data_IF_292789617552
#
_entry.id   IF_292789617552
#
_cell.length_a   1.000
_cell.length_b   1.000
_cell.length_c   1.000
_cell.angle_alpha   90.00
_cell.angle_beta   90.00
_cell.angle_gamma   90.00
#
_symmetry.space_group_name_H-M   'P 1'
#
loop_
_entity.id
_entity.type
_entity.pdbx_description
1 polymer ?
#
# COMPACT_ATOMS: atom_id res chain seq x y z
N UNK A 1 32.15 -12.16 -18.56
CA UNK A 1 32.92 -11.53 -18.58
C UNK A 1 31.42 -9.80 -18.48
N UNK A 2 32.24 -8.69 -17.81
CA UNK A 2 31.53 -7.92 -17.95
C UNK A 2 30.89 -6.89 -19.45
N UNK A 3 29.81 -6.58 -19.50
CA UNK A 3 28.59 -6.21 -20.91
C UNK A 3 29.76 -5.09 -21.66
N UNK A 4 30.44 -4.11 -20.56
CA UNK A 4 30.92 -3.07 -21.17
C UNK A 4 32.23 -2.70 -19.95
N UNK A 5 33.19 -1.93 -20.53
CA UNK A 5 34.86 -1.27 -19.58
C UNK A 5 33.87 -0.27 -19.30
N UNK A 6 34.28 -0.12 -17.68
CA UNK A 6 33.77 0.56 -17.16
C UNK A 6 33.05 0.45 -16.15
N UNK A 7 32.04 -1.04 -15.85
CA UNK A 7 30.39 -1.32 -15.36
C UNK A 7 30.98 -1.45 -13.82
N UNK A 8 30.96 -0.75 -12.60
CA UNK A 8 31.07 -1.06 -11.35
C UNK A 8 29.71 -0.85 -10.85
N UNK A 9 29.96 -2.41 -9.88
CA UNK A 9 29.27 -2.99 -9.35
C UNK A 9 28.76 -2.42 -8.07
N UNK A 10 27.97 -1.30 -8.09
CA UNK A 10 27.34 -0.68 -7.40
C UNK A 10 26.77 -1.95 -6.17
N UNK A 11 27.25 -1.52 -4.43
CA UNK A 11 26.85 -2.51 -3.39
C UNK A 11 25.54 -1.90 -3.72
N UNK A 12 24.77 -3.24 -3.32
CA UNK A 12 23.48 -2.96 -2.90
C UNK A 12 22.83 -2.13 -1.21
N UNK A 13 22.18 -1.33 -1.93
CA UNK A 13 21.62 -0.58 -0.63
C UNK A 13 20.18 -1.30 -0.13
N UNK A 14 20.39 -2.02 1.20
CA UNK A 14 19.84 -2.42 2.02
C UNK A 14 19.30 -1.28 3.29
N UNK A 15 17.92 -0.92 2.71
CA UNK A 15 16.94 -0.11 3.76
C UNK A 15 17.25 -0.96 5.04
N UNK A 16 18.10 -0.10 6.21
CA UNK A 16 18.00 -0.82 7.52
C UNK A 16 17.18 0.21 8.55
N UNK A 17 15.71 0.54 7.78
CA UNK A 17 14.94 1.15 8.46
C UNK A 17 14.02 0.12 9.77
N UNK A 18 13.47 0.87 10.84
CA UNK A 18 12.80 -0.12 11.45
C UNK A 18 11.44 0.83 11.24
N UNK A 19 10.44 -0.28 10.69
CA UNK A 19 9.07 -0.01 10.08
C UNK A 19 8.10 -1.06 10.85
N UNK A 20 6.47 -0.80 11.27
CA UNK A 20 5.89 -1.35 11.84
C UNK A 20 4.54 -1.34 11.00
N UNK A 21 4.30 -2.59 10.74
CA UNK A 21 3.06 -2.79 9.92
C UNK A 21 1.85 -3.35 10.86
N UNK A 22 0.69 -2.96 10.19
CA UNK A 22 -0.44 -3.39 11.05
C UNK A 22 -1.21 -3.17 10.25
N UNK A 23 -2.28 -4.47 10.06
CA UNK A 23 -3.26 -5.17 8.91
C UNK A 23 -4.66 -3.73 9.85
N UNK A 24 -5.18 -3.54 8.54
CA UNK A 24 -6.33 -2.34 8.78
C UNK A 24 -7.68 -2.86 8.55
N UNK A 25 -7.56 -3.84 7.09
CA UNK A 25 -8.52 -4.24 6.53
C UNK A 25 -8.37 -5.56 5.84
N UNK A 26 -9.13 -6.52 5.91
CA UNK A 26 -8.99 -7.93 5.41
C UNK A 26 -9.86 -8.19 4.26
N UNK A 27 -10.21 -9.24 3.75
CA UNK A 27 -11.54 -9.61 2.77
C UNK A 27 -11.78 -8.51 2.08
N UNK A 28 -10.37 -8.02 1.10
CA UNK A 28 -10.76 -7.12 0.22
C UNK A 28 -10.35 -8.02 -1.29
N UNK A 29 -11.47 -7.53 -2.39
CA UNK A 29 -11.95 -8.44 -3.38
C UNK A 29 -10.87 -7.20 -4.44
N UNK A 30 -9.65 -7.93 -4.65
CA UNK A 30 -8.62 -7.19 -5.64
C UNK A 30 -8.82 -5.72 -5.96
N UNK A 31 -8.24 -5.28 -4.68
CA UNK A 31 -7.68 -3.75 -4.31
C UNK A 31 -6.25 -3.46 -5.41
N UNK A 32 -7.13 -2.44 -6.04
CA UNK A 32 -6.18 -1.83 -7.05
C UNK A 32 -5.82 -0.11 -6.57
N UNK A 33 -6.43 0.36 -5.76
CA UNK A 33 -6.52 2.10 -5.26
C UNK A 33 -6.79 2.27 -4.01
N UNK A 34 -5.61 3.08 -3.44
CA UNK A 34 -5.72 3.36 -2.00
C UNK A 34 -6.06 5.16 -2.14
N UNK A 35 -6.35 5.75 -1.74
CA UNK A 35 -6.88 7.31 -1.06
C UNK A 35 -7.11 7.82 0.28
N UNK A 36 -6.05 8.35 0.46
CA UNK A 36 -5.87 9.39 2.23
C UNK A 36 -6.73 10.47 2.54
N UNK A 37 -7.91 10.52 2.89
CA UNK A 37 -8.73 11.33 3.17
C UNK A 37 -8.47 12.79 3.95
N UNK A 38 -8.70 14.02 4.43
CA UNK A 38 -8.37 14.54 5.35
C UNK A 38 -9.02 14.35 6.39
N UNK A 39 -9.35 13.41 6.72
CA UNK A 39 -10.56 13.34 7.81
C UNK A 39 -9.70 12.13 8.56
N UNK A 40 -8.79 11.66 8.00
CA UNK A 40 -8.01 10.19 8.23
C UNK A 40 -8.44 8.66 7.75
N UNK A 41 -9.49 8.69 7.18
CA UNK A 41 -10.28 7.60 6.23
C UNK A 41 -9.70 7.08 5.38
N UNK A 42 -9.56 6.32 4.95
CA UNK A 42 -8.93 5.37 3.64
C UNK A 42 -9.92 5.06 2.96
N UNK A 43 -10.03 5.41 1.50
CA UNK A 43 -10.71 5.09 0.20
C UNK A 43 -10.10 3.96 -0.36
N UNK A 44 -10.74 2.81 -0.34
CA UNK A 44 -10.03 1.56 -1.00
C UNK A 44 -10.83 0.80 -1.80
N UNK A 45 -10.60 1.63 -3.51
CA UNK A 45 -11.02 1.10 -4.96
C UNK A 45 -10.86 -0.60 -5.36
N UNK A 46 -11.84 -1.11 -5.47
CA UNK A 46 -11.81 -2.36 -5.73
C UNK A 46 -12.44 -2.96 -7.51
N UNK A 47 -11.25 -3.33 -7.73
CA UNK A 47 -11.85 -3.81 -9.39
C UNK A 47 -12.78 -4.66 -9.93
N UNK A 48 -13.85 -4.48 -8.93
CA UNK A 48 -14.98 -4.88 -9.33
C UNK A 48 -15.85 -3.93 -9.41
N UNK A 49 -15.26 -2.76 -9.27
CA UNK A 49 -16.33 -1.57 -9.19
C UNK A 49 -16.61 -1.30 -7.55
N UNK A 50 -16.44 -1.76 -6.56
CA UNK A 50 -16.79 -1.61 -5.43
C UNK A 50 -15.98 -0.79 -4.61
N UNK A 51 -16.13 0.27 -3.66
CA UNK A 51 -15.56 1.02 -3.29
C UNK A 51 -15.70 1.31 -2.04
N UNK A 52 -14.90 1.18 -1.03
CA UNK A 52 -14.81 0.39 0.45
C UNK A 52 -14.00 1.83 1.29
N UNK A 53 -14.65 2.23 2.67
CA UNK A 53 -14.07 3.37 3.05
C UNK A 53 -13.86 1.94 4.29
N UNK A 54 -12.68 2.85 4.70
CA UNK A 54 -12.11 2.05 5.96
C UNK A 54 -11.41 3.16 6.87
N UNK A 55 -12.27 3.22 8.28
CA UNK A 55 -11.89 4.37 9.42
C UNK A 55 -10.78 3.94 9.59
N UNK A 56 -9.43 4.46 9.62
CA UNK A 56 -7.71 4.22 10.21
C UNK A 56 -7.91 4.33 11.71
N UNK A 57 -9.00 4.68 12.67
CA UNK A 57 -8.75 5.37 13.76
C UNK A 57 -9.66 4.24 14.30
N UNK A 58 -10.58 3.55 14.15
CA UNK A 58 -11.45 2.43 15.03
C UNK A 58 -11.47 1.00 13.79
N UNK A 59 -10.39 0.97 12.52
CA UNK A 59 -9.89 -0.13 11.49
C UNK A 59 -11.64 -1.01 11.43
N UNK A 60 -12.69 -0.08 10.99
CA UNK A 60 -13.70 -0.23 10.45
C UNK A 60 -14.13 -0.22 9.62
N UNK A 61 -14.77 -0.82 8.71
CA UNK A 61 -15.11 -1.05 6.98
C UNK A 61 -16.59 -0.60 7.15
N UNK A 62 -16.38 0.46 6.06
CA UNK A 62 -17.90 0.64 5.95
C UNK A 62 -17.88 0.67 4.33
N UNK A 63 -18.90 0.23 3.65
CA UNK A 63 -19.54 0.55 2.58
C UNK A 63 -19.46 1.84 2.13
N UNK A 64 -19.22 2.54 1.09
CA UNK A 64 -19.57 3.47 0.49
C UNK A 64 -21.04 3.54 0.12
N UNK A 65 -21.95 4.33 0.14
CA UNK A 65 -23.49 4.14 -0.69
C UNK A 65 -23.74 4.87 -1.46
#
# INVERSE_FOLDING_TARGET
MPAFAGQTRAPAVVTRAHYAAKVMTTGLNQPWGIAFLPDGKILVKEKVGTMRVVDSKTERLKRAS
#
